data_IF_026929310420
#
_entry.id   IF_026929310420
#
_cell.length_a   1.000
_cell.length_b   1.000
_cell.length_c   1.000
_cell.angle_alpha   90.00
_cell.angle_beta   90.00
_cell.angle_gamma   90.00
#
_symmetry.space_group_name_H-M   'P 1'
#
loop_
_entity.id
_entity.type
_entity.pdbx_description
1 polymer ?
#
# COMPACT_ATOMS: atom_id res chain seq x y z
N UNK A 1 4.39 33.08 4.37
CA UNK A 1 6.01 32.43 4.47
C UNK A 1 5.69 30.96 5.00
N UNK A 2 6.18 31.32 6.70
CA UNK A 2 6.78 29.98 7.65
C UNK A 2 5.34 29.04 8.06
N UNK A 3 4.29 29.65 7.55
CA UNK A 3 2.79 28.85 7.69
C UNK A 3 2.55 28.07 6.40
N UNK A 4 3.05 28.86 5.27
CA UNK A 4 2.83 27.83 4.16
C UNK A 4 3.22 27.07 4.14
N UNK A 5 4.70 26.82 4.04
CA UNK A 5 5.60 25.92 4.03
C UNK A 5 5.21 24.46 5.43
N UNK A 6 5.09 24.65 6.54
CA UNK A 6 4.15 24.35 6.94
C UNK A 6 2.93 23.33 6.85
N UNK A 7 2.17 24.06 6.45
CA UNK A 7 1.12 23.66 5.56
C UNK A 7 0.91 22.81 4.34
N UNK A 8 2.01 23.11 3.44
CA UNK A 8 2.15 22.58 2.29
C UNK A 8 2.91 21.02 2.68
N UNK A 9 3.95 21.03 3.24
CA UNK A 9 4.22 19.86 4.00
C UNK A 9 3.28 19.30 4.57
N UNK A 10 2.15 19.46 5.67
CA UNK A 10 1.32 18.73 6.52
C UNK A 10 0.24 18.06 4.93
N UNK A 11 -0.15 18.87 3.97
CA UNK A 11 -1.00 18.68 3.07
C UNK A 11 -0.70 17.64 2.16
N UNK A 12 0.93 17.70 1.85
CA UNK A 12 1.56 16.31 1.17
C UNK A 12 1.75 15.28 1.94
N UNK A 13 1.58 15.33 3.37
CA UNK A 13 1.95 14.27 4.08
C UNK A 13 0.61 13.16 4.13
N UNK A 14 -0.50 14.25 4.17
CA UNK A 14 -1.73 13.67 4.25
C UNK A 14 -2.20 12.85 2.82
N UNK A 15 -1.57 13.64 1.81
CA UNK A 15 -1.67 13.12 0.54
C UNK A 15 -1.18 12.06 0.52
N UNK A 16 0.02 11.40 0.70
CA UNK A 16 1.20 10.44 0.94
C UNK A 16 0.14 9.42 1.70
N UNK A 17 -0.51 9.69 2.57
CA UNK A 17 -1.19 8.83 3.38
C UNK A 17 -2.70 8.21 2.99
N UNK A 18 -3.64 8.90 2.21
CA UNK A 18 -4.58 8.87 1.61
C UNK A 18 -4.07 8.23 0.36
N UNK A 19 -3.34 8.08 -0.25
CA UNK A 19 -2.76 6.97 -1.28
C UNK A 19 -2.55 5.66 -1.01
N UNK A 20 -1.58 5.86 0.38
CA UNK A 20 -1.77 4.22 1.05
C UNK A 20 -2.85 3.53 1.81
N UNK A 21 -4.09 4.56 2.21
CA UNK A 21 -4.76 3.90 2.66
C UNK A 21 -5.76 3.17 1.30
N UNK A 22 -6.21 4.39 0.57
CA UNK A 22 -6.52 3.68 -0.97
C UNK A 22 -5.97 2.50 -1.38
N UNK A 23 -4.38 1.92 -1.67
CA UNK A 23 -4.50 1.06 -1.99
C UNK A 23 -4.59 0.21 -0.69
N UNK A 24 -4.56 0.09 0.24
CA UNK A 24 -4.78 -0.37 1.49
C UNK A 24 -6.51 -1.33 0.99
N UNK A 25 -7.47 -0.36 1.25
CA UNK A 25 -8.11 -0.81 0.70
C UNK A 25 -8.67 -1.74 -0.52
N UNK A 26 -7.96 -1.27 -1.57
CA UNK A 26 -8.45 -1.69 -2.76
C UNK A 26 -7.89 -3.29 -2.52
N UNK A 27 -6.56 -3.47 -1.97
CA UNK A 27 -6.26 -4.84 -1.85
C UNK A 27 -6.91 -5.44 -1.17
N UNK A 28 -7.70 -5.04 0.10
CA UNK A 28 -8.81 -6.03 0.80
C UNK A 28 -9.70 -6.48 0.12
N UNK A 29 -10.44 -5.51 -0.19
CA UNK A 29 -11.58 -5.38 -1.19
C UNK A 29 -11.19 -6.94 -2.62
N UNK A 30 -10.26 -6.24 -2.98
CA UNK A 30 -9.88 -7.54 -4.39
C UNK A 30 -9.62 -8.68 -3.83
N UNK A 31 -9.13 -8.64 -3.08
CA UNK A 31 -7.94 -10.00 -2.60
C UNK A 31 -9.38 -10.61 -1.67
N UNK A 32 -10.33 -9.78 -0.82
CA UNK A 32 -11.14 -10.88 -0.22
C UNK A 32 -12.54 -11.24 -1.62
N UNK A 33 -12.61 -10.55 -2.41
CA UNK A 33 -13.94 -10.78 -3.45
C UNK A 33 -13.12 -12.11 -4.52
N UNK A 34 -11.77 -11.92 -4.41
CA UNK A 34 -11.62 -13.26 -5.37
C UNK A 34 -11.50 -14.57 -4.27
N UNK A 35 -10.97 -14.73 -3.42
CA UNK A 35 -10.47 -15.23 -2.31
C UNK A 35 -12.21 -16.02 -2.06
N UNK A 36 -13.26 -15.44 -1.83
CA UNK A 36 -14.72 -16.06 -1.52
C UNK A 36 -15.27 -16.96 -2.80
N UNK A 37 -14.73 -15.79 -4.06
CA UNK A 37 -15.09 -16.66 -5.55
C UNK A 37 -14.35 -17.80 -5.14
N UNK A 38 -13.29 -18.03 -5.21
CA UNK A 38 -12.43 -19.71 -5.16
C UNK A 38 -12.99 -20.38 -4.11
N UNK A 39 -13.35 -19.80 -3.28
CA UNK A 39 -13.73 -20.78 -2.14
C UNK A 39 -14.97 -21.14 -2.24
N UNK A 40 -15.84 -20.57 -2.93
CA UNK A 40 -17.37 -20.78 -2.84
C UNK A 40 -17.67 -21.88 -4.27
N UNK A 41 -16.64 -21.53 -5.17
CA UNK A 41 -16.39 -22.53 -6.03
C UNK A 41 -15.93 -23.87 -5.98
N UNK A 42 -14.64 -24.22 -5.09
CA UNK A 42 -14.00 -25.33 -4.77
C UNK A 42 -15.34 -26.01 -3.65
N UNK A 43 -16.17 -25.20 -2.45
CA UNK A 43 -16.68 -25.80 -1.92
C UNK A 43 -17.97 -26.53 -2.63
N UNK A 44 -18.50 -25.75 -3.93
CA UNK A 44 -19.22 -26.69 -5.16
C UNK A 44 -18.74 -28.23 -5.43
N UNK A 45 -17.40 -27.89 -5.53
CA UNK A 45 -16.95 -29.21 -6.49
C UNK A 45 -16.34 -30.35 -5.09
N UNK A 46 -17.08 -30.10 -4.21
CA UNK A 46 -16.49 -30.86 -3.12
C UNK A 46 -15.86 -31.06 -2.49
N UNK A 47 -14.87 -30.12 -2.48
CA UNK A 47 -13.60 -29.69 -1.54
C UNK A 47 -13.93 -29.39 0.11
N UNK A 48 -13.34 -29.53 0.64
CA UNK A 48 -13.85 -29.12 2.16
C UNK A 48 -13.20 -27.31 2.31
N UNK A 49 -13.53 -26.94 3.37
CA UNK A 49 -13.53 -25.39 3.44
C UNK A 49 -12.33 -25.19 4.43
N UNK A 50 -11.01 -25.98 4.56
CA UNK A 50 -9.92 -25.52 4.71
C UNK A 50 -9.29 -26.01 3.94
N UNK A 51 -9.19 -26.68 2.65
CA UNK A 51 -8.44 -27.09 1.93
C UNK A 51 -9.31 -25.70 0.32
N UNK A 52 -10.14 -25.49 0.45
CA UNK A 52 -10.19 -24.27 -0.25
C UNK A 52 -9.83 -23.06 -0.17
N UNK A 53 -9.93 -22.79 1.63
CA UNK A 53 -9.03 -21.53 2.12
C UNK A 53 -7.47 -21.39 2.13
N UNK A 54 -7.13 -22.41 2.61
CA UNK A 54 -5.30 -22.65 2.07
C UNK A 54 -4.89 -23.22 0.79
N UNK A 55 -5.75 -23.11 0.01
CA UNK A 55 -5.35 -23.34 -1.96
C UNK A 55 -4.01 -22.13 -1.66
N UNK A 56 -3.09 -23.13 -2.57
CA UNK A 56 -1.88 -22.34 -2.53
C UNK A 56 -2.03 -20.79 -3.51
N UNK A 57 -2.66 -21.26 -4.38
CA UNK A 57 -2.77 -20.11 -5.56
C UNK A 57 -3.81 -19.14 -4.79
N UNK A 58 -4.57 -19.22 -4.00
CA UNK A 58 -4.95 -18.25 -2.99
C UNK A 58 -4.16 -17.24 -2.07
N UNK A 59 -3.45 -17.97 -1.06
CA UNK A 59 -1.83 -17.62 -0.89
C UNK A 59 -1.62 -16.85 -1.82
N UNK A 60 -0.80 -16.93 -2.87
CA UNK A 60 0.09 -16.59 -3.59
C UNK A 60 -0.47 -14.94 -4.06
N UNK A 61 -1.62 -15.07 -4.13
CA UNK A 61 -2.00 -13.70 -4.56
C UNK A 61 -1.90 -12.95 -3.72
N UNK A 62 -2.19 -13.29 -2.38
CA UNK A 62 -2.41 -12.28 -1.29
C UNK A 62 -0.56 -11.99 -1.14
N UNK A 63 -0.12 -13.14 -0.79
CA UNK A 63 1.36 -12.82 -1.31
C UNK A 63 1.81 -11.23 -1.60
N UNK A 64 1.88 -11.90 -3.20
CA UNK A 64 2.39 -10.99 -4.33
C UNK A 64 1.97 -9.99 -4.43
N UNK A 65 0.20 -9.16 -4.29
CA UNK A 65 -0.03 -8.17 -3.64
C UNK A 65 0.94 -7.19 -1.88
N UNK A 66 0.80 -8.18 -1.49
CA UNK A 66 1.13 -8.04 0.03
C UNK A 66 2.55 -7.52 0.12
N UNK A 67 3.63 -7.81 -1.01
CA UNK A 67 4.61 -7.11 -0.88
C UNK A 67 4.91 -5.60 -1.80
N UNK A 68 3.85 -5.72 -3.08
CA UNK A 68 3.64 -4.04 -3.09
C UNK A 68 3.28 -3.51 -1.82
N UNK A 69 1.91 -3.69 -1.50
CA UNK A 69 1.39 -2.53 -0.08
C UNK A 69 2.55 -2.48 0.62
N UNK A 70 3.49 -3.57 1.57
CA UNK A 70 4.18 -3.34 2.03
C UNK A 70 5.60 -2.45 1.30
N UNK A 71 6.11 -2.27 0.57
CA UNK A 71 6.77 -1.21 0.09
C UNK A 71 6.31 0.18 0.12
N UNK A 72 4.51 -0.04 -0.55
CA UNK A 72 4.07 1.18 -0.21
C UNK A 72 3.87 1.92 0.95
N UNK A 73 3.60 1.00 1.89
CA UNK A 73 3.95 1.27 3.41
C UNK A 73 5.10 2.02 3.88
N UNK A 74 6.05 1.10 3.29
CA UNK A 74 7.51 1.92 3.87
C UNK A 74 7.76 2.68 3.20
N UNK A 75 7.41 2.96 2.37
CA UNK A 75 7.89 4.34 1.24
C UNK A 75 6.99 5.72 2.01
N UNK A 76 5.88 5.52 2.73
CA UNK A 76 5.25 6.12 3.16
C UNK A 76 5.53 6.36 5.06
N UNK A 77 5.78 5.12 5.57
CA UNK A 77 6.10 5.36 7.40
C UNK A 77 7.46 5.47 7.80
N UNK A 78 8.12 4.10 6.57
CA UNK A 78 9.77 3.44 6.58
C UNK A 78 10.85 4.58 6.45
N UNK A 79 10.88 5.60 5.44
CA UNK A 79 11.39 6.11 4.66
C UNK A 79 11.30 7.45 5.39
N UNK A 80 10.62 8.04 5.72
CA UNK A 80 10.75 9.26 6.74
C UNK A 80 11.14 9.16 8.19
N UNK A 81 11.30 8.27 8.76
CA UNK A 81 11.80 7.64 10.11
C UNK A 81 13.24 6.92 9.64
N UNK A 82 13.84 6.68 8.76
CA UNK A 82 14.75 6.24 8.29
C UNK A 82 15.89 7.26 7.63
N UNK A 83 15.61 7.98 7.43
CA UNK A 83 16.12 8.82 6.36
C UNK A 83 16.11 10.44 6.99
N UNK A 84 15.10 10.42 7.53
CA UNK A 84 14.81 11.95 8.26
C UNK A 84 14.36 13.05 7.36
N UNK A 85 14.25 14.44 7.81
CA UNK A 85 13.31 15.12 7.62
C UNK A 85 14.49 15.74 6.73
N UNK A 86 15.88 15.55 6.87
CA UNK A 86 16.86 16.91 6.01
C UNK A 86 17.21 16.08 4.88
N UNK A 87 16.98 14.67 4.41
CA UNK A 87 16.72 14.31 3.46
C UNK A 87 15.31 14.62 2.41
N UNK A 88 14.41 14.27 3.13
CA UNK A 88 13.01 14.75 2.63
C UNK A 88 13.85 16.43 1.74
N UNK A 89 13.73 17.06 2.47
CA UNK A 89 13.74 18.39 2.19
C UNK A 89 14.74 18.92 1.14
N UNK A 90 15.90 18.15 1.25
CA UNK A 90 16.90 17.94 0.10
C UNK A 90 16.55 17.35 -1.25
N UNK A 91 15.77 16.00 -0.84
CA UNK A 91 14.83 15.75 -2.27
C UNK A 91 14.53 16.64 -3.24
N UNK A 92 13.22 16.91 -2.15
CA UNK A 92 12.48 18.13 -2.74
C UNK A 92 13.33 19.32 -3.67
N UNK A 93 13.81 19.79 -2.85
CA UNK A 93 15.13 20.85 -3.32
C UNK A 93 15.29 20.24 -4.85
N UNK A 94 16.34 19.52 -5.06
CA UNK A 94 16.81 18.41 -5.93
C UNK A 94 15.75 17.98 -7.49
N UNK A 95 14.56 17.86 -7.43
CA UNK A 95 13.28 17.71 -7.78
C UNK A 95 13.04 19.13 -8.38
N UNK A 96 12.90 19.90 -7.42
CA UNK A 96 11.86 21.56 -8.18
C UNK A 96 13.22 22.18 -8.45
N UNK A 97 14.63 21.82 -8.51
CA UNK A 97 15.74 22.33 -9.52
C UNK A 97 15.82 21.46 -10.60
N UNK A 98 15.29 20.36 -10.89
CA UNK A 98 15.67 19.69 -11.94
C UNK A 98 14.24 19.89 -13.26
N UNK A 99 13.71 20.21 -12.75
CA UNK A 99 12.24 20.73 -13.65
C UNK A 99 12.30 22.41 -13.56
N UNK A 100 13.36 23.21 -13.60
CA UNK A 100 13.75 24.21 -13.98
C UNK A 100 14.55 24.15 -15.28
#
# INVERSE_FOLDING_TARGET
>A
MRNESKYKRAMERVDKLRGFYNHLIVYVIVNSVISIYKVLNSVWNGETYAEAIFDLNTVIVWLFWGIGLALHAFSVFGLPMILGKDWEERKIEELMNKDR
#
